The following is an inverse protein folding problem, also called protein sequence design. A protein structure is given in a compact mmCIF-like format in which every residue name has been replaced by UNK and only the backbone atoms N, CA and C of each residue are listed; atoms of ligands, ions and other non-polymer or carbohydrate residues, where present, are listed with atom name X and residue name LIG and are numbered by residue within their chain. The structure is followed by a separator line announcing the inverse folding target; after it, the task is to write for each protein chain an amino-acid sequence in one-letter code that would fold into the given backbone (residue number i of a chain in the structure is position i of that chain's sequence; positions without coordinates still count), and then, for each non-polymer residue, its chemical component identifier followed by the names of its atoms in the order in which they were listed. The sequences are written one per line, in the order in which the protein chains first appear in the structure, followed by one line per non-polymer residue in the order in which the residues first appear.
data_IF_748820072378
#
_entry.id   IF_748820072378
#
_cell.length_a   1.000
_cell.length_b   1.000
_cell.length_c   1.000
_cell.angle_alpha   90.00
_cell.angle_beta   90.00
_cell.angle_gamma   90.00
#
_symmetry.space_group_name_H-M   'P 1'
#
loop_
_entity.id
_entity.type
_entity.pdbx_description
1 polymer ?
#
# COMPACT_ATOMS: atom_id res chain seq x y z
N UNK A 1 -2.68 10.06 3.81
CA UNK A 1 -2.58 9.47 2.58
C UNK A 1 -1.51 10.88 1.71
N UNK A 2 -0.68 10.23 1.19
CA UNK A 2 0.23 10.79 0.30
C UNK A 2 -0.61 10.68 -1.19
N UNK A 3 -0.34 12.52 -1.34
CA UNK A 3 -0.72 12.88 -2.47
C UNK A 3 0.26 13.23 -3.27
N UNK A 4 0.27 13.17 -4.64
CA UNK A 4 1.23 13.46 -5.61
C UNK A 4 1.07 14.63 -6.40
N UNK A 5 1.60 15.60 -6.82
CA UNK A 5 0.82 16.23 -8.16
C UNK A 5 1.59 15.80 -9.23
N UNK A 6 0.04 16.03 -10.09
CA UNK A 6 0.39 15.05 -11.37
C UNK A 6 0.28 16.75 -11.92
N UNK A 7 1.49 16.36 -13.21
CA UNK A 7 2.37 17.02 -14.22
C UNK A 7 1.92 17.24 -15.76
N UNK A 8 1.40 15.92 -16.36
CA UNK A 8 1.26 15.71 -17.82
C UNK A 8 -0.11 14.53 -17.38
N UNK A 9 -1.23 14.77 -18.28
CA UNK A 9 -1.85 13.88 -18.77
C UNK A 9 -1.72 13.10 -20.25
N UNK A 10 -2.24 12.36 -20.66
CA UNK A 10 -2.93 11.35 -21.48
C UNK A 10 -3.43 10.58 -21.93
N UNK A 11 -4.51 10.49 -22.72
CA UNK A 11 -5.57 9.18 -23.19
C UNK A 11 -5.20 8.60 -24.77
N UNK A 12 -5.12 7.74 -24.99
CA UNK A 12 -5.07 6.96 -26.05
C UNK A 12 -5.26 5.25 -26.12
N UNK A 13 -5.99 4.85 -26.84
CA UNK A 13 -7.06 3.48 -26.75
C UNK A 13 -7.37 3.54 -25.64
N UNK A 14 -8.53 3.96 -24.96
CA UNK A 14 -8.97 4.05 -23.64
C UNK A 14 -7.77 3.54 -22.21
N UNK A 15 -7.02 4.20 -22.73
CA UNK A 15 -5.84 3.98 -21.26
C UNK A 15 -5.17 5.37 -21.16
N UNK A 16 -5.86 5.76 -19.43
CA UNK A 16 -5.27 7.01 -19.10
C UNK A 16 -3.71 7.00 -18.67
N UNK A 17 -2.99 7.49 -19.37
CA UNK A 17 -1.37 7.67 -18.79
C UNK A 17 -1.47 9.19 -17.99
N UNK A 18 -0.64 9.35 -16.38
CA UNK A 18 -0.76 10.42 -16.10
C UNK A 18 0.67 10.43 -15.60
N UNK A 19 1.34 11.54 -15.22
CA UNK A 19 3.02 11.88 -14.91
C UNK A 19 2.65 12.34 -13.80
N UNK A 20 3.73 12.06 -12.63
CA UNK A 20 3.68 12.58 -11.22
C UNK A 20 4.73 13.77 -11.47
N UNK A 21 4.93 14.72 -10.35
CA UNK A 21 6.34 15.51 -10.63
C UNK A 21 7.39 15.03 -9.77
N UNK A 22 6.76 13.77 -8.52
CA UNK A 22 8.05 12.98 -8.14
C UNK A 22 7.53 11.72 -8.11
N UNK A 23 8.62 10.92 -7.78
CA UNK A 23 8.65 9.35 -8.22
C UNK A 23 7.87 9.03 -6.90
N UNK A 24 6.74 8.02 -7.19
CA UNK A 24 6.14 7.36 -6.36
C UNK A 24 6.23 5.70 -6.08
N UNK A 25 6.05 5.34 -4.88
CA UNK A 25 5.84 4.10 -4.52
C UNK A 25 4.63 2.87 -5.30
N UNK A 26 3.95 3.51 -6.15
CA UNK A 26 2.77 3.21 -6.72
C UNK A 26 3.19 2.12 -7.54
N UNK A 27 2.24 1.03 -7.46
CA UNK A 27 2.73 -0.19 -8.80
C UNK A 27 1.58 -1.02 -9.41
N UNK A 28 1.91 -1.83 -10.34
CA UNK A 28 0.66 -2.56 -10.53
C UNK A 28 -0.84 -2.88 -9.61
N UNK A 29 -1.91 -2.90 -10.12
CA UNK A 29 -2.65 -3.76 -9.39
C UNK A 29 -3.52 -3.00 -8.43
N UNK A 30 -2.65 -1.56 -7.92
CA UNK A 30 -3.14 -0.80 -6.97
C UNK A 30 -3.95 0.43 -7.09
N UNK A 31 -5.17 0.99 -6.07
CA UNK A 31 -5.74 1.74 -6.67
C UNK A 31 -5.42 3.18 -6.64
N UNK A 32 -5.87 4.49 -7.03
CA UNK A 32 -5.50 5.47 -6.85
C UNK A 32 -6.65 6.45 -7.26
N UNK A 33 -6.92 7.76 -6.78
CA UNK A 33 -7.63 8.19 -6.81
C UNK A 33 -6.65 9.61 -7.49
N UNK A 34 -7.67 10.17 -8.62
CA UNK A 34 -7.43 11.30 -9.47
C UNK A 34 -8.19 12.16 -9.48
N UNK A 35 -7.99 13.91 -9.39
CA UNK A 35 -8.47 14.75 -9.59
C UNK A 35 -7.84 15.90 -10.14
N UNK A 36 -8.41 17.25 -10.14
CA UNK A 36 -8.11 18.32 -10.87
C UNK A 36 -7.42 17.59 -13.02
N UNK A 37 -7.89 16.59 -13.47
CA UNK A 37 -7.38 16.37 -15.06
C UNK A 37 -8.80 16.18 -15.77
N UNK A 38 -10.27 17.18 -15.02
CA UNK A 38 -10.96 17.57 -15.82
C UNK A 38 -12.53 16.60 -15.33
N UNK A 39 -13.56 16.92 -15.38
CA UNK A 39 -14.44 16.36 -14.85
C UNK A 39 -14.91 14.63 -15.25
N UNK A 40 -14.45 14.60 -16.61
CA UNK A 40 -14.64 13.23 -17.24
C UNK A 40 -13.27 12.30 -16.64
N UNK A 41 -12.22 12.60 -16.51
CA UNK A 41 -11.20 11.80 -16.15
C UNK A 41 -10.93 12.13 -14.89
N UNK A 42 -11.37 12.36 -13.65
CA UNK A 42 -10.84 12.20 -12.42
C UNK A 42 -11.73 11.26 -11.90
N UNK A 43 -11.00 10.72 -10.60
CA UNK A 43 -11.80 9.21 -10.44
C UNK A 43 -10.85 8.79 -9.51
N UNK A 44 -11.08 7.45 -9.74
CA UNK A 44 -10.53 6.15 -8.75
C UNK A 44 -10.56 4.74 -9.64
N UNK A 45 -9.22 4.41 -9.97
CA UNK A 45 -8.52 3.55 -11.03
C UNK A 45 -7.91 2.67 -10.50
N UNK A 46 -7.55 1.22 -11.17
CA UNK A 46 -6.21 0.62 -10.76
C UNK A 46 -5.67 0.48 -11.62
N UNK A 47 -4.43 1.10 -11.00
CA UNK A 47 -2.63 0.86 -12.11
C UNK A 47 -2.73 -0.69 -12.71
N UNK A 48 -2.79 -0.30 -14.30
CA UNK A 48 -2.50 -1.36 -15.32
C UNK A 48 -1.03 -1.44 -15.19
N UNK A 49 -0.18 -0.36 -15.42
CA UNK A 49 0.98 -0.61 -15.75
C UNK A 49 1.93 0.45 -15.23
N UNK A 50 3.27 0.74 -14.87
CA UNK A 50 3.72 1.70 -14.52
C UNK A 50 5.01 2.23 -15.70
N UNK A 51 4.63 2.40 -16.93
CA UNK A 51 5.83 2.99 -18.49
C UNK A 51 6.67 3.89 -17.59
N UNK A 52 7.95 3.59 -18.43
CA UNK A 52 9.03 4.42 -18.13
C UNK A 52 9.11 5.07 -19.67
N UNK A 53 8.69 4.91 -20.42
CA UNK A 53 8.68 5.19 -21.77
C UNK A 53 7.19 5.78 -22.66
N UNK A 54 7.23 6.85 -23.51
CA UNK A 54 6.15 7.47 -23.98
C UNK A 54 5.26 6.37 -24.60
N UNK A 55 3.75 5.93 -24.28
CA UNK A 55 2.72 5.17 -24.37
C UNK A 55 2.26 5.94 -25.62
N UNK A 56 2.58 5.06 -27.43
CA UNK A 56 1.73 5.26 -28.27
C UNK A 56 0.18 4.65 -28.36
N UNK A 57 0.26 3.20 -27.64
CA UNK A 57 -1.49 2.72 -28.31
C UNK A 57 -1.25 1.23 -27.50
N UNK A 58 -2.41 0.67 -28.42
CA UNK A 58 -2.46 -0.72 -28.22
C UNK A 58 -2.25 -1.08 -29.23
N UNK A 59 -1.86 -2.41 -29.65
CA UNK A 59 -1.83 -2.87 -31.42
C UNK A 59 -3.27 -3.89 -31.48
N UNK A 60 -2.90 -4.53 -32.58
CA UNK A 60 -4.17 -5.55 -32.43
C UNK A 60 -4.34 -6.61 -32.09
N UNK A 61 -3.07 -6.94 -31.60
CA UNK A 61 -2.80 -8.13 -30.76
C UNK A 61 -3.51 -8.05 -29.08
N UNK A 62 -3.49 -6.17 -28.71
CA UNK A 62 -3.83 -5.98 -27.70
C UNK A 62 -2.72 -5.69 -26.68
N UNK A 63 -1.41 -5.71 -27.25
CA UNK A 63 -0.35 -5.31 -26.60
C UNK A 63 0.19 -3.76 -26.47
N UNK A 64 0.14 -3.45 -25.52
CA UNK A 64 0.94 -1.98 -25.21
C UNK A 64 2.31 -1.63 -26.32
N UNK A 65 2.31 -0.98 -26.73
CA UNK A 65 2.92 -0.04 -27.87
C UNK A 65 3.41 0.92 -27.08
N UNK A 66 4.81 1.45 -26.58
CA UNK A 66 5.74 2.49 -26.53
C UNK A 66 6.61 3.06 -27.70
N UNK A 67 7.10 3.86 -27.31
CA UNK A 67 8.16 4.68 -28.28
C UNK A 67 9.41 4.43 -26.80
N UNK A 68 10.53 3.64 -27.16
CA UNK A 68 11.29 3.76 -26.17
C UNK A 68 12.79 4.59 -26.50
N UNK A 69 12.68 5.61 -28.15
CA UNK A 69 12.71 6.36 -28.08
C UNK A 69 13.26 7.93 -26.54
N UNK A 70 11.67 8.08 -26.14
CA UNK A 70 11.40 9.39 -25.22
C UNK A 70 11.03 8.29 -23.92
N UNK A 71 12.25 9.01 -23.34
CA UNK A 71 11.82 8.01 -22.30
C UNK A 71 10.86 9.26 -21.19
N UNK A 72 10.06 8.79 -20.02
CA UNK A 72 9.52 9.98 -19.47
C UNK A 72 9.30 8.94 -17.88
N UNK A 73 9.44 9.91 -17.37
CA UNK A 73 9.56 9.06 -15.74
C UNK A 73 8.45 9.53 -14.91
N UNK A 74 8.08 8.38 -13.67
CA UNK A 74 6.93 8.65 -12.81
C UNK A 74 5.90 9.05 -13.57
N UNK A 75 5.59 8.01 -14.65
CA UNK A 75 4.24 7.79 -15.15
C UNK A 75 3.04 6.40 -14.26
N UNK A 76 1.96 6.41 -14.46
CA UNK A 76 1.33 5.80 -14.13
C UNK A 76 -0.03 5.31 -15.58
N UNK A 77 -0.02 4.16 -15.78
CA UNK A 77 -1.32 3.61 -16.76
C UNK A 77 -2.12 3.37 -16.11
N UNK A 78 -3.16 3.77 -16.36
CA UNK A 78 -4.87 3.23 -16.31
C UNK A 78 -5.68 3.18 -17.08
N UNK A 79 -6.74 1.66 -17.02
CA UNK A 79 -7.70 1.57 -18.19
C UNK A 79 -9.03 3.16 -17.68
N UNK A 80 -9.11 3.24 -19.16
CA UNK A 80 -9.80 4.46 -18.56
C UNK A 80 -10.90 4.79 -20.47
N UNK A 81 -12.27 4.39 -20.57
CA UNK A 81 -13.16 4.37 -21.80
C UNK A 81 -13.18 5.82 -21.81
N UNK A 82 -12.49 6.54 -22.84
CA UNK A 82 -12.74 8.00 -22.84
C UNK A 82 -12.18 8.49 -24.43
N UNK A 83 -12.70 9.39 -25.11
CA UNK A 83 -11.89 9.87 -26.59
C UNK A 83 -10.19 10.03 -26.48
N UNK A 84 -9.77 10.36 -27.70
CA UNK A 84 -7.92 10.23 -26.96
C UNK A 84 -7.76 11.77 -26.59
N UNK A 85 -6.84 11.94 -26.19
CA UNK A 85 -6.07 13.42 -25.72
C UNK A 85 -4.79 12.75 -25.32
N UNK A 86 -4.27 13.91 -26.36
CA UNK A 86 -2.93 14.11 -26.75
C UNK A 86 -2.34 14.58 -25.44
N UNK A 87 -0.37 13.96 -25.11
CA UNK A 87 0.16 14.24 -23.93
C UNK A 87 0.04 15.92 -24.04
N UNK A 88 -0.58 16.37 -22.97
CA UNK A 88 -0.47 17.55 -22.55
C UNK A 88 -0.45 18.16 -20.89
N UNK A 89 0.15 19.25 -20.78
CA UNK A 89 0.42 19.21 -18.88
C UNK A 89 -0.88 20.28 -18.82
N UNK A 90 -1.12 19.30 -17.06
CA UNK A 90 -2.26 19.70 -16.49
C UNK A 90 -1.98 19.89 -14.92
N UNK A 91 -2.80 20.60 -14.15
CA UNK A 91 -2.90 20.61 -12.52
C UNK A 91 -3.38 19.91 -11.77
N UNK A 92 -3.10 18.87 -11.49
CA UNK A 92 -3.69 17.41 -11.00
C UNK A 92 -2.91 17.09 -9.68
N UNK A 93 -3.84 16.20 -9.12
CA UNK A 93 -3.47 15.39 -7.82
C UNK A 93 -3.73 14.19 -7.79
N UNK A 94 -3.06 12.96 -7.21
CA UNK A 94 -3.10 11.33 -7.38
C UNK A 94 -2.97 11.99 -5.94
N UNK A 95 -4.03 11.12 -5.31
CA UNK A 95 -4.41 10.43 -3.88
C UNK A 95 -4.15 8.97 -3.83
N UNK A 96 -3.41 8.20 -3.06
CA UNK A 96 -2.84 7.19 -3.07
C UNK A 96 -3.16 6.09 -1.58
N UNK A 97 -4.11 5.32 -1.12
CA UNK A 97 -3.89 4.62 -0.14
C UNK A 97 -3.45 3.00 -0.05
N UNK A 98 -2.76 2.56 0.32
CA UNK A 98 -2.02 1.66 0.17
C UNK A 98 -2.80 0.95 1.38
N UNK A 99 -3.81 0.11 0.81
CA UNK A 99 -4.53 -1.14 1.37
C UNK A 99 -4.66 -1.71 1.60
N UNK A 100 -3.91 -2.90 2.44
CA UNK A 100 -3.33 -4.31 2.45
C UNK A 100 -4.49 -5.02 3.11
N UNK A 101 -4.54 -6.17 2.84
CA UNK A 101 -6.10 -6.64 3.11
C UNK A 101 -5.17 -8.40 3.62
N UNK A 102 -3.97 -8.29 4.19
CA UNK A 102 -3.64 -10.06 4.28
C UNK A 102 -4.25 -10.91 5.80
N UNK A 103 -4.35 -10.22 6.89
CA UNK A 103 -4.99 -10.44 7.88
C UNK A 103 -6.60 -9.96 7.94
N UNK A 104 -7.37 -10.27 8.70
CA UNK A 104 -9.06 -10.50 9.08
C UNK A 104 -9.04 -10.21 10.34
N UNK A 105 -10.54 -9.05 11.12
CA UNK A 105 -10.25 -8.96 12.15
C UNK A 105 -11.13 -10.27 13.26
N UNK A 106 -11.52 -11.18 12.28
CA UNK A 106 -11.95 -12.67 12.68
C UNK A 106 -10.72 -13.48 13.29
N UNK A 107 -9.63 -13.60 12.35
CA UNK A 107 -8.02 -14.36 12.33
C UNK A 107 -7.35 -14.02 13.83
N UNK A 108 -7.46 -12.26 14.27
CA UNK A 108 -7.11 -11.74 15.58
C UNK A 108 -8.13 -12.28 16.48
N UNK A 109 -9.38 -12.10 16.49
CA UNK A 109 -10.30 -12.79 17.48
C UNK A 109 -9.80 -14.03 18.23
N UNK A 110 -9.30 -15.02 17.23
CA UNK A 110 -9.13 -16.37 17.27
C UNK A 110 -7.88 -16.82 17.84
N UNK A 111 -7.23 -16.10 17.35
CA UNK A 111 -5.79 -15.65 18.03
C UNK A 111 -5.34 -15.44 19.63
N UNK A 112 -6.66 -14.01 19.35
CA UNK A 112 -6.40 -13.79 21.35
C UNK A 112 -7.31 -14.59 22.03
N UNK A 113 -8.19 -15.67 21.55
CA UNK A 113 -8.90 -16.52 22.70
C UNK A 113 -10.20 -15.79 22.91
N UNK A 114 -10.25 -14.87 21.79
CA UNK A 114 -11.88 -14.19 22.84
C UNK A 114 -13.18 -14.99 22.36
N UNK A 115 -13.75 -15.03 23.18
CA UNK A 115 -15.12 -16.58 22.47
C UNK A 115 -16.02 -15.28 21.96
N UNK A 116 -16.09 -14.19 22.56
CA UNK A 116 -17.17 -13.24 22.14
C UNK A 116 -16.65 -11.61 22.31
N UNK A 117 -16.40 -11.02 21.05
CA UNK A 117 -15.95 -9.71 21.21
C UNK A 117 -17.70 -8.35 21.49
N UNK A 118 -17.33 -7.68 22.27
CA UNK A 118 -17.78 -6.63 22.63
C UNK A 118 -18.23 -5.41 20.70
N UNK A 119 -18.88 -4.71 20.92
CA UNK A 119 -18.76 -3.65 19.53
C UNK A 119 -17.53 -2.76 19.94
N UNK A 120 -17.43 -2.60 20.73
CA UNK A 120 -16.37 -1.25 21.44
C UNK A 120 -14.67 -2.28 20.88
N UNK A 121 -14.88 -3.72 20.98
CA UNK A 121 -13.54 -4.48 21.03
C UNK A 121 -13.43 -4.93 19.61
N UNK A 122 -15.09 -5.26 18.81
CA UNK A 122 -14.79 -4.95 17.27
C UNK A 122 -14.10 -3.87 16.77
N UNK A 123 -14.53 -2.88 17.19
CA UNK A 123 -14.44 -1.55 16.46
C UNK A 123 -12.80 -1.56 16.43
N UNK A 124 -12.39 -1.77 17.86
CA UNK A 124 -10.97 -1.38 18.31
C UNK A 124 -9.88 -2.54 16.96
N UNK A 125 -10.56 -4.22 17.30
CA UNK A 125 -9.55 -5.05 16.56
C UNK A 125 -9.35 -4.69 15.20
N UNK A 126 -10.86 -4.15 14.85
CA UNK A 126 -10.54 -3.55 13.32
C UNK A 126 -9.43 -2.57 13.04
N UNK A 127 -9.46 -1.72 13.76
CA UNK A 127 -8.24 -0.67 13.61
C UNK A 127 -6.41 -0.75 13.82
N UNK A 128 -6.74 -2.28 15.07
CA UNK A 128 -5.36 -2.88 14.87
C UNK A 128 -5.13 -3.82 13.77
N UNK A 129 -6.47 -4.16 12.87
CA UNK A 129 -5.96 -5.55 11.47
C UNK A 129 -5.16 -4.21 10.97
N UNK A 130 -6.09 -3.17 10.23
CA UNK A 130 -5.73 -2.09 9.53
C UNK A 130 -4.34 -1.44 9.76
N UNK A 131 -3.69 -1.55 11.04
CA UNK A 131 -2.31 -1.13 11.31
C UNK A 131 -1.62 -1.73 11.06
N UNK A 132 -1.65 -2.99 11.54
CA UNK A 132 -0.85 -4.20 11.65
C UNK A 132 -0.95 -4.52 9.40
N UNK A 133 -1.95 -4.77 9.22
CA UNK A 133 -1.80 -5.20 7.69
C UNK A 133 -0.75 -3.96 6.71
N UNK A 134 -0.82 -2.29 7.24
CA UNK A 134 0.02 -1.65 6.59
C UNK A 134 1.38 -1.42 7.08
N UNK A 135 1.70 -1.79 8.42
CA UNK A 135 2.99 -2.04 9.34
C UNK A 135 4.04 -3.08 8.31
N UNK A 136 2.78 -4.14 8.24
CA UNK A 136 3.66 -5.75 7.39
C UNK A 136 3.89 -5.28 5.99
N UNK A 137 3.62 -4.87 5.49
CA UNK A 137 3.42 -4.53 4.06
C UNK A 137 4.66 -3.34 3.91
N UNK A 138 4.78 -2.60 4.49
CA UNK A 138 5.45 -1.34 4.30
C UNK A 138 7.11 -2.03 4.64
N UNK A 139 7.39 -2.62 5.53
CA UNK A 139 8.38 -3.37 6.21
C UNK A 139 8.63 -3.63 5.36
N UNK A 140 8.00 -5.10 4.51
CA UNK A 140 8.49 -6.29 4.06
C UNK A 140 8.76 -5.22 2.15
N UNK A 141 8.54 -3.67 2.16
CA UNK A 141 8.45 -3.22 0.94
C UNK A 141 9.95 -2.71 0.85
N UNK A 142 10.10 -2.21 2.51
CA UNK A 142 11.25 -1.53 2.63
C UNK A 142 12.75 -2.07 2.81
N UNK A 143 12.11 -3.88 3.05
CA UNK A 143 13.16 -4.81 2.90
C UNK A 143 13.08 -5.78 1.59
N UNK A 144 12.98 -4.89 0.17
CA UNK A 144 12.66 -5.33 -0.77
C UNK A 144 12.12 -6.08 -1.65
N UNK A 145 10.93 -6.63 -0.65
CA UNK A 145 10.02 -7.71 -1.36
C UNK A 145 8.51 -6.85 -2.02
N UNK A 146 8.24 -7.53 -3.61
CA UNK A 146 7.24 -7.20 -3.95
C UNK A 146 6.17 -7.75 -3.83
N UNK A 147 5.22 -7.68 -2.60
CA UNK A 147 4.24 -8.26 -2.11
C UNK A 147 2.65 -7.98 -3.22
N UNK A 148 1.87 -9.34 -2.80
CA UNK A 148 0.39 -8.71 -3.11
C UNK A 148 -0.18 -7.70 -2.21
N UNK A 149 -1.10 -6.74 -2.52
CA UNK A 149 -1.78 -5.78 -1.15
C UNK A 149 -2.70 -6.92 -0.90
N UNK A 150 -3.35 -8.02 -1.32
CA UNK A 150 -4.74 -8.65 -0.99
C UNK A 150 -4.36 -10.21 -0.90
N UNK A 151 -3.35 -10.35 -1.82
CA UNK A 151 -2.93 -11.85 -0.67
C UNK A 151 -1.53 -12.17 -0.01
N UNK A 152 -1.58 -12.85 0.91
CA UNK A 152 -0.51 -12.87 2.06
C UNK A 152 0.68 -13.64 1.48
N UNK A 153 2.15 -13.48 1.68
CA UNK A 153 2.92 -13.97 0.92
C UNK A 153 3.50 -15.52 1.37
N UNK A 154 3.09 -15.64 2.59
CA UNK A 154 3.24 -17.26 3.59
C UNK A 154 2.59 -16.91 4.92
N UNK A 155 2.51 -18.20 5.43
CA UNK A 155 1.85 -18.35 6.55
C UNK A 155 2.74 -17.83 8.17
N UNK A 156 4.37 -17.71 8.00
CA UNK A 156 4.91 -16.99 8.75
C UNK A 156 4.43 -15.60 8.39
N UNK A 157 4.38 -14.99 7.61
CA UNK A 157 4.00 -13.56 7.21
C UNK A 157 2.40 -13.35 7.85
N UNK A 158 1.77 -13.93 7.64
CA UNK A 158 0.66 -14.44 8.49
C UNK A 158 0.59 -14.05 9.70
N UNK A 159 1.35 -15.42 10.53
CA UNK A 159 1.13 -15.20 11.82
C UNK A 159 1.85 -13.48 12.85
N UNK A 160 3.10 -13.69 11.73
CA UNK A 160 3.31 -12.51 12.65
C UNK A 160 2.71 -11.26 12.60
N UNK A 161 2.06 -10.73 11.19
CA UNK A 161 0.87 -10.32 11.24
C UNK A 161 0.05 -9.98 12.12
N UNK A 162 -0.84 -11.53 12.54
CA UNK A 162 -1.81 -11.59 13.87
C UNK A 162 -0.91 -11.41 14.88
N UNK A 163 0.01 -11.50 15.16
CA UNK A 163 1.00 -11.51 16.68
C UNK A 163 1.19 -10.08 17.01
N UNK A 164 1.43 -8.77 15.94
CA UNK A 164 1.30 -7.95 15.74
C UNK A 164 0.36 -6.88 15.79
N UNK A 165 -0.79 -7.36 15.41
CA UNK A 165 -2.25 -6.73 15.55
C UNK A 165 -2.79 -7.36 17.38
N UNK A 166 -2.69 -8.14 17.50
CA UNK A 166 -2.58 -8.79 18.84
C UNK A 166 -1.98 -8.03 19.75
N UNK A 167 -0.75 -8.04 19.59
CA UNK A 167 -0.01 -6.90 20.89
C UNK A 167 -0.67 -5.28 20.92
N UNK A 168 -0.84 -4.86 19.26
CA UNK A 168 -1.37 -3.35 19.52
C UNK A 168 -2.80 -3.71 20.56
N UNK A 169 -4.04 -4.85 20.16
CA UNK A 169 -4.90 -4.72 21.07
C UNK A 169 -4.70 -4.83 22.51
N UNK A 170 -3.89 -5.71 23.13
CA UNK A 170 -3.05 -5.62 24.25
C UNK A 170 -2.75 -4.71 24.76
N UNK A 171 -1.93 -3.30 23.98
CA UNK A 171 -1.29 -2.48 24.66
C UNK A 171 -2.68 -0.96 24.72
N UNK A 172 -3.82 -1.33 24.13
CA UNK A 172 -5.14 -0.76 24.22
C UNK A 172 -5.08 -0.69 26.03
N UNK A 173 -5.28 1.33 26.07
CA UNK A 173 -5.69 1.65 27.45
C UNK A 173 -4.10 2.07 28.48
N UNK A 174 -2.94 1.41 27.83
CA UNK A 174 -1.82 1.34 28.60
C UNK A 174 -1.17 2.48 28.26
N UNK A 175 -0.94 3.07 27.80
CA UNK A 175 -0.37 4.70 27.47
C UNK A 175 0.14 5.13 28.81
N UNK A 176 -0.66 5.19 30.07
CA UNK A 176 -0.53 5.38 31.08
C UNK A 176 0.80 4.66 31.93
N UNK A 177 0.83 3.18 31.65
CA UNK A 177 1.97 2.45 32.20
C UNK A 177 3.50 2.72 31.46
N UNK A 178 3.41 3.16 30.31
CA UNK A 178 4.73 4.03 30.16
C UNK A 178 5.39 5.01 31.44
N UNK A 179 4.53 5.82 31.18
CA UNK A 179 4.88 6.42 32.45
C UNK A 179 5.59 5.74 33.63
N UNK A 180 5.21 5.09 33.99
CA UNK A 180 5.65 4.41 35.26
C UNK A 180 6.99 3.12 34.45
N UNK A 181 7.03 3.17 33.59
CA UNK A 181 8.19 2.26 33.49
C UNK A 181 9.46 2.95 33.31
N UNK A 182 9.49 4.50 32.72
CA UNK A 182 10.63 5.17 32.48
C UNK A 182 11.07 5.22 34.22
N UNK A 183 10.53 5.27 35.33
CA UNK A 183 11.03 5.29 36.45
C UNK A 183 11.34 4.22 37.63
N UNK A 184 11.05 2.48 36.51
CA UNK A 184 11.64 1.14 37.00
C UNK A 184 12.91 1.10 36.23
N UNK A 185 13.37 1.30 35.00
CA UNK A 185 15.01 1.18 34.48
C UNK A 185 15.00 -0.05 34.04
N UNK A 186 13.55 -0.58 33.65
CA UNK A 186 13.56 -1.86 33.21
C UNK A 186 13.60 -1.87 31.38
N UNK A 187 14.28 -2.58 30.73
CA UNK A 187 14.28 -2.71 29.23
C UNK A 187 13.17 -2.93 29.10
N UNK A 188 12.13 -2.28 28.28
CA UNK A 188 10.76 -2.86 27.66
C UNK A 188 11.39 -4.54 26.76
N UNK A 189 10.37 -5.44 27.00
CA UNK A 189 10.86 -6.64 26.23
C UNK A 189 11.09 -6.45 24.70
N UNK A 190 12.24 -5.88 24.11
CA UNK A 190 12.29 -6.03 22.35
C UNK A 190 11.90 -7.35 21.91
N UNK A 191 11.49 -8.55 22.36
CA UNK A 191 11.78 -10.21 22.43
C UNK A 191 10.55 -9.99 21.44
N UNK A 192 9.03 -9.42 21.61
CA UNK A 192 8.59 -9.77 20.52
C UNK A 192 8.09 -8.57 19.05
N UNK A 193 8.64 -7.69 19.39
CA UNK A 193 9.16 -7.01 18.20
C UNK A 193 10.27 -8.07 17.21
N UNK A 194 11.32 -8.81 17.61
CA UNK A 194 12.24 -9.48 17.42
C UNK A 194 11.68 -10.67 16.79
N UNK A 195 10.68 -10.97 17.47
CA UNK A 195 9.92 -12.59 16.40
C UNK A 195 9.13 -12.14 16.00
N UNK A 196 8.45 -10.76 15.39
CA UNK A 196 7.42 -10.82 14.43
C UNK A 196 8.27 -9.96 13.52
N UNK A 197 9.53 -9.59 13.59
CA UNK A 197 10.44 -9.39 12.64
C UNK A 197 11.13 -10.22 11.63
N UNK A 198 10.83 -11.17 12.35
CA UNK A 198 11.63 -12.24 11.81
C UNK A 198 10.78 -13.25 11.40
N UNK A 199 9.61 -13.41 11.55
CA UNK A 199 8.17 -14.08 10.96
C UNK A 199 8.02 -13.08 9.64
N UNK A 200 7.97 -11.69 9.71
CA UNK A 200 7.73 -10.92 8.49
C UNK A 200 9.12 -11.02 7.47
N UNK A 201 9.97 -11.59 7.92
CA UNK A 201 11.00 -11.51 7.02
C UNK A 201 12.11 -10.84 7.20
N UNK A 202 12.09 -9.36 7.54
CA UNK A 202 12.67 -7.97 7.84
C UNK A 202 13.79 -8.03 8.24
N UNK A 203 14.27 -8.92 8.62
CA UNK A 203 15.84 -9.38 9.62
C UNK A 203 16.90 -9.79 9.06
N UNK A 204 16.84 -9.97 8.18
CA UNK A 204 17.78 -10.39 7.19
C UNK A 204 18.87 -9.75 7.31
N UNK A 205 20.23 -9.38 7.18
CA UNK A 205 21.50 -8.63 6.96
C UNK A 205 21.73 -8.56 5.93
N UNK A 206 21.16 -7.87 5.20
CA UNK A 206 21.32 -7.70 3.79
C UNK A 206 23.17 -7.75 3.79
N UNK A 207 23.69 -8.51 3.72
CA UNK A 207 25.31 -8.81 2.97
C UNK A 207 25.27 -8.96 1.71
N UNK A 208 25.59 -7.96 0.68
CA UNK A 208 25.68 -8.26 -0.59
C UNK A 208 27.20 -8.55 -0.75
#
# INVERSE_FOLDING_TARGET
MPTYAITHRQVTDNYLVVQTLEGTDIGTGQSVTLSGLGATLNGTYTVQDVPIYLFLGVDDEGDFIFDPAVTILNQLMMQKTHADVGRGPVSGTLDFTTSCTWITSQMVVDWLGIATATANDTAFITKCVAAANAYAYRRRREAGYFDSLTTVPGGDVELGTIMFAGSLYRERGSVDSFASFEQMGTPVPFGANGQINRLLGINRSQVA
#
